data_IF_790450900412
#
_entry.id   IF_790450900412
#
_cell.length_a   1.000
_cell.length_b   1.000
_cell.length_c   1.000
_cell.angle_alpha   90.00
_cell.angle_beta   90.00
_cell.angle_gamma   90.00
#
_symmetry.space_group_name_H-M   'P 1'
#
loop_
_entity.id
_entity.type
_entity.pdbx_description
1 polymer ?
#
# COMPACT_ATOMS: atom_id res chain seq x y z
N UNK A 1 6.54 -18.09 -0.94
CA UNK A 1 6.52 -16.67 -1.11
C UNK A 1 7.96 -16.51 -1.77
N UNK A 2 7.61 -15.85 -2.81
CA UNK A 2 8.89 -15.54 -3.73
C UNK A 2 9.60 -14.07 -3.18
N UNK A 3 10.98 -13.80 -3.59
CA UNK A 3 11.67 -12.91 -3.34
C UNK A 3 11.22 -10.97 -3.56
N UNK A 4 10.11 -11.48 -4.75
CA UNK A 4 9.50 -9.99 -4.89
C UNK A 4 8.66 -10.00 -3.60
N UNK A 5 7.73 -10.63 -3.77
CA UNK A 5 6.79 -10.74 -2.36
C UNK A 5 7.37 -10.20 -1.17
N UNK A 6 8.50 -10.75 -0.83
CA UNK A 6 9.29 -10.45 0.09
C UNK A 6 9.68 -8.99 -0.01
N UNK A 7 10.17 -8.30 -1.14
CA UNK A 7 10.69 -7.00 -0.82
C UNK A 7 9.56 -6.10 -0.49
N UNK A 8 8.58 -6.56 -1.37
CA UNK A 8 7.24 -5.62 -1.37
C UNK A 8 6.59 -5.74 0.00
N UNK A 9 6.57 -7.03 0.81
CA UNK A 9 6.03 -6.69 1.85
C UNK A 9 7.07 -5.74 3.22
N UNK A 10 8.17 -6.00 2.85
CA UNK A 10 8.95 -5.47 3.20
C UNK A 10 8.87 -3.20 3.19
N UNK A 11 8.59 -3.65 1.98
CA UNK A 11 8.33 -1.87 1.75
C UNK A 11 6.86 -1.56 2.16
N UNK A 12 5.98 -1.93 2.12
CA UNK A 12 5.09 -1.83 2.54
C UNK A 12 4.89 -2.01 4.44
N UNK A 13 5.72 -2.51 4.96
CA UNK A 13 5.67 -2.43 6.36
C UNK A 13 4.96 -3.61 6.98
N UNK A 14 4.72 -4.87 6.59
CA UNK A 14 3.91 -5.82 6.70
C UNK A 14 5.00 -6.86 7.37
N UNK A 15 6.08 -7.27 7.14
CA UNK A 15 7.06 -8.15 7.57
C UNK A 15 7.58 -7.67 8.91
N UNK A 16 7.46 -8.62 10.18
CA UNK A 16 7.51 -8.89 11.22
C UNK A 16 9.21 -8.53 11.55
N UNK A 17 9.71 -9.16 10.51
CA UNK A 17 11.34 -9.19 10.25
C UNK A 17 11.84 -8.78 8.84
N UNK A 18 11.66 -7.77 8.59
CA UNK A 18 12.06 -6.88 7.02
C UNK A 18 13.25 -7.74 6.60
N UNK A 19 13.37 -7.56 5.31
CA UNK A 19 14.28 -7.88 4.56
C UNK A 19 15.43 -6.91 5.14
N UNK A 20 16.63 -7.62 4.72
CA UNK A 20 17.72 -6.56 5.23
C UNK A 20 17.68 -5.80 3.91
N UNK A 21 18.52 -4.33 4.52
CA UNK A 21 18.48 -2.86 2.97
C UNK A 21 17.05 -2.86 2.81
N UNK A 22 16.59 -3.29 2.73
CA UNK A 22 14.83 -2.70 2.36
C UNK A 22 13.87 -2.18 3.40
N UNK A 23 14.02 -0.58 3.56
CA UNK A 23 13.18 -0.39 4.49
C UNK A 23 11.51 -0.31 4.31
N UNK A 24 11.33 0.25 5.55
CA UNK A 24 9.50 0.25 5.27
C UNK A 24 9.06 1.75 4.67
N UNK A 25 8.75 1.67 3.65
CA UNK A 25 8.36 2.79 2.61
C UNK A 25 7.13 3.88 3.41
N UNK A 26 6.89 3.10 4.75
CA UNK A 26 5.92 4.00 5.56
C UNK A 26 6.09 4.45 6.83
N UNK A 27 7.49 4.47 7.40
CA UNK A 27 8.05 5.08 8.12
C UNK A 27 7.36 6.60 8.71
N UNK A 28 7.67 6.98 9.75
CA UNK A 28 7.26 8.04 10.12
C UNK A 28 7.49 9.62 9.38
N UNK A 29 6.46 10.18 9.22
CA UNK A 29 6.94 11.34 8.30
C UNK A 29 7.45 11.50 6.80
N UNK A 30 7.27 10.24 6.07
CA UNK A 30 7.97 9.53 4.61
C UNK A 30 6.59 10.30 3.84
N UNK A 31 6.83 10.51 2.39
CA UNK A 31 5.71 10.66 1.54
C UNK A 31 5.07 9.44 1.49
N UNK A 32 5.09 8.18 1.53
CA UNK A 32 3.93 7.23 1.83
C UNK A 32 2.92 6.88 2.97
N UNK A 33 3.94 7.64 3.96
CA UNK A 33 3.23 7.62 5.38
C UNK A 33 2.09 9.01 5.39
N UNK A 34 2.49 9.71 4.76
CA UNK A 34 1.61 10.91 4.72
C UNK A 34 0.55 10.94 3.94
N UNK A 35 0.44 10.76 2.34
CA UNK A 35 -0.43 10.49 1.45
C UNK A 35 -1.49 9.67 2.01
N UNK A 36 -0.84 7.94 2.51
CA UNK A 36 -1.57 7.62 3.34
C UNK A 36 -2.62 8.14 4.68
N UNK A 37 -2.11 8.98 5.01
CA UNK A 37 -2.73 9.48 6.03
C UNK A 37 -3.85 9.98 5.90
N UNK A 38 -3.27 10.94 4.43
CA UNK A 38 -4.13 12.29 3.82
C UNK A 38 -5.47 11.30 2.79
N UNK A 39 -5.61 10.08 2.36
CA UNK A 39 -6.28 9.24 2.22
C UNK A 39 -7.21 8.83 3.43
N UNK A 40 -6.80 8.59 4.21
CA UNK A 40 -7.87 8.09 5.17
C UNK A 40 -8.73 9.37 6.28
N UNK A 41 -7.76 10.49 6.07
CA UNK A 41 -8.53 11.86 6.55
C UNK A 41 -9.74 12.02 5.64
N UNK A 42 -9.66 12.05 4.24
CA UNK A 42 -10.56 12.09 3.26
C UNK A 42 -11.92 11.05 3.49
N UNK A 43 -11.25 10.28 3.31
CA UNK A 43 -12.13 8.80 3.61
C UNK A 43 -13.14 8.89 4.78
N UNK A 44 -12.62 9.70 5.81
CA UNK A 44 -13.76 9.96 7.16
C UNK A 44 -14.74 11.02 6.91
N UNK A 45 -14.02 11.99 6.08
CA UNK A 45 -14.85 13.87 5.74
C UNK A 45 -16.02 12.59 5.05
N UNK A 46 -15.52 11.92 3.48
CA UNK A 46 -16.27 11.35 2.95
C UNK A 46 -17.60 10.55 3.63
N UNK A 47 -16.94 9.78 4.57
CA UNK A 47 -18.05 9.19 5.34
C UNK A 47 -19.45 10.00 6.52
N UNK A 48 -18.83 10.99 6.80
CA UNK A 48 -19.49 11.72 7.30
C UNK A 48 -20.63 12.84 6.33
N UNK A 49 -20.31 13.01 5.07
CA UNK A 49 -21.04 13.30 4.39
C UNK A 49 -22.19 12.45 3.87
N UNK A 50 -21.39 11.32 3.73
CA UNK A 50 -22.16 10.28 3.10
C UNK A 50 -23.59 9.35 4.49
N UNK A 51 -23.49 10.13 5.68
CA UNK A 51 -23.87 9.61 6.82
C UNK A 51 -23.95 7.80 7.03
N UNK A 52 -22.54 7.84 7.09
CA UNK A 52 -22.29 6.40 7.29
C UNK A 52 -21.23 6.22 8.43
N UNK A 53 -21.72 5.66 9.41
CA UNK A 53 -20.91 5.04 10.89
C UNK A 53 -19.92 4.63 10.23
N UNK A 54 -19.88 3.34 9.71
CA UNK A 54 -18.65 2.62 9.44
C UNK A 54 -18.40 2.29 7.67
N UNK A 55 -17.19 2.13 7.46
CA UNK A 55 -16.79 1.79 5.61
C UNK A 55 -17.95 1.60 5.04
N UNK A 56 -18.01 2.40 3.29
CA UNK A 56 -18.22 2.42 2.98
C UNK A 56 -18.24 1.17 2.07
N UNK A 57 -18.95 0.47 1.00
CA UNK A 57 -18.61 -1.05 0.39
C UNK A 57 -17.90 -0.47 -0.77
N UNK A 58 -18.75 0.57 -1.69
CA UNK A 58 -17.82 0.78 -2.94
C UNK A 58 -16.56 1.48 -2.58
N UNK A 59 -16.66 2.57 -1.86
CA UNK A 59 -15.23 3.27 -1.32
C UNK A 59 -14.21 2.21 -0.93
N UNK A 60 -14.93 0.75 -0.20
CA UNK A 60 -13.48 -0.07 0.32
C UNK A 60 -13.51 -0.80 -1.07
N UNK A 61 -13.76 -0.68 -1.95
CA UNK A 61 -13.96 -1.92 -3.27
C UNK A 61 -12.56 -0.91 -4.66
N UNK A 62 -13.09 0.43 -4.35
CA UNK A 62 -12.03 1.08 -5.12
C UNK A 62 -10.84 1.18 -4.78
N UNK A 63 -10.68 1.73 -2.79
CA UNK A 63 -9.29 1.26 -2.24
C UNK A 63 -8.76 -0.22 -2.36
N UNK A 64 -9.46 -0.95 -2.31
CA UNK A 64 -8.64 -2.52 -2.45
C UNK A 64 -8.41 -2.84 -3.86
N UNK A 65 -9.02 -2.39 -4.99
CA UNK A 65 -8.69 -2.57 -6.38
C UNK A 65 -7.39 -1.89 -6.77
N UNK A 66 -7.30 -0.29 -6.34
CA UNK A 66 -6.10 0.27 -6.06
C UNK A 66 -4.90 -0.41 -5.69
N UNK A 67 -4.79 -1.17 -4.32
CA UNK A 67 -3.90 -1.67 -3.33
C UNK A 67 -3.62 -3.00 -4.25
N UNK A 68 -4.34 -3.21 -4.99
CA UNK A 68 -4.26 -4.90 -5.59
C UNK A 68 -3.50 -3.77 -6.90
N UNK A 69 -3.96 -3.52 -7.97
CA UNK A 69 -3.42 -2.80 -9.10
C UNK A 69 -1.83 -2.74 -8.84
N UNK A 70 -1.55 -1.63 -7.91
CA UNK A 70 -0.35 -1.43 -7.00
C UNK A 70 0.85 -2.57 -6.50
N UNK A 71 0.13 -3.36 -6.15
CA UNK A 71 1.28 -4.55 -5.48
C UNK A 71 1.23 -5.33 -7.13
N UNK A 72 0.55 -5.65 -7.96
CA UNK A 72 0.91 -6.25 -9.27
C UNK A 72 1.48 -5.39 -10.39
N UNK A 73 1.82 -4.16 -10.12
CA UNK A 73 2.71 -3.58 -10.67
C UNK A 73 3.80 -3.17 -10.18
N UNK A 74 4.02 -3.26 -8.85
CA UNK A 74 5.30 -3.20 -8.25
C UNK A 74 6.32 -5.03 -8.20
N UNK A 75 5.29 -5.91 -8.42
CA UNK A 75 5.53 -7.35 -8.83
C UNK A 75 6.25 -7.89 -9.84
N UNK A 76 5.22 -7.12 -11.03
CA UNK A 76 5.93 -7.03 -12.19
C UNK A 76 7.57 -5.68 -12.79
N UNK A 77 7.33 -4.72 -11.73
CA UNK A 77 8.42 -4.41 -11.93
C UNK A 77 10.02 -4.80 -11.28
N UNK A 78 9.47 -5.62 -10.86
CA UNK A 78 10.85 -6.42 -9.84
C UNK A 78 11.36 -7.49 -10.60
N UNK A 79 10.14 -8.45 -11.49
CA UNK A 79 10.32 -9.23 -12.57
C UNK A 79 11.41 -8.65 -13.66
N UNK A 80 10.83 -7.20 -13.98
CA UNK A 80 10.99 -7.22 -15.64
C UNK A 80 12.58 -6.82 -14.98
N UNK A 81 12.87 -5.83 -13.79
CA UNK A 81 14.45 -5.32 -13.52
C UNK A 81 15.65 -6.39 -13.18
N UNK A 82 14.80 -7.94 -13.26
CA UNK A 82 15.70 -8.79 -12.71
C UNK A 82 15.96 -9.14 -13.91
N UNK A 83 14.95 -9.51 -15.46
CA UNK A 83 15.41 -9.31 -16.43
C UNK A 83 16.22 -8.57 -17.21
N UNK A 84 16.16 -7.70 -17.18
CA UNK A 84 17.03 -6.53 -17.39
C UNK A 84 18.57 -6.35 -17.05
N UNK A 85 18.64 -6.50 -15.87
CA UNK A 85 19.84 -6.80 -15.29
C UNK A 85 20.70 -7.95 -14.75
#
# INVERSE_FOLDING_TARGET
>A
MNIAELVYESLIGELVDPVEDVPNAFFPGSYCETRYREMLDAYERLRDRLGVVDEDEYVEVVIDSLLDIQRQLCLKMFELAGIIL
#
